data_IF_489349353700
#
_entry.id   IF_489349353700
#
_cell.length_a   1.000
_cell.length_b   1.000
_cell.length_c   1.000
_cell.angle_alpha   90.00
_cell.angle_beta   90.00
_cell.angle_gamma   90.00
#
_symmetry.space_group_name_H-M   'P 1'
#
loop_
_entity.id
_entity.type
_entity.pdbx_description
1 polymer ?
#
# COMPACT_ATOMS: atom_id res chain seq x y z
N UNK A 1 16.62 0.53 5.87
CA UNK A 1 17.27 0.34 6.73
C UNK A 1 17.47 1.04 7.90
N UNK A 2 16.65 0.72 8.77
CA UNK A 2 17.07 2.03 10.60
C UNK A 2 17.34 1.43 11.35
N UNK A 3 17.80 2.14 12.29
CA UNK A 3 18.31 1.62 13.58
C UNK A 3 18.06 2.65 14.68
N UNK A 4 18.08 1.78 16.21
CA UNK A 4 17.69 2.83 17.23
C UNK A 4 19.02 2.55 18.36
N UNK A 5 19.48 4.13 17.98
CA UNK A 5 20.68 3.41 18.78
C UNK A 5 20.64 4.42 20.47
N UNK A 6 21.30 3.64 21.10
CA UNK A 6 20.74 4.29 22.56
C UNK A 6 19.10 4.89 23.24
N UNK A 7 18.49 4.38 22.37
CA UNK A 7 17.59 4.36 22.51
C UNK A 7 16.64 5.83 22.63
N UNK A 8 17.59 6.42 21.46
CA UNK A 8 17.15 7.77 20.98
C UNK A 8 17.19 8.47 20.03
N UNK A 9 18.03 8.04 19.60
CA UNK A 9 18.52 8.22 17.91
C UNK A 9 18.26 7.19 17.00
N UNK A 10 17.54 7.89 15.92
CA UNK A 10 17.28 6.72 14.75
C UNK A 10 18.43 7.29 13.65
N UNK A 11 19.06 6.39 13.34
CA UNK A 11 19.96 6.33 12.53
C UNK A 11 19.29 6.01 11.18
N UNK A 12 19.07 6.32 9.98
CA UNK A 12 18.81 6.35 8.66
C UNK A 12 19.74 5.82 7.81
N UNK A 13 20.04 4.39 8.11
CA UNK A 13 21.11 4.19 6.85
C UNK A 13 20.76 4.37 4.90
N UNK A 14 21.40 5.35 4.57
CA UNK A 14 21.29 6.08 3.40
C UNK A 14 21.82 5.53 2.42
N UNK A 15 23.17 4.56 2.48
CA UNK A 15 23.56 4.02 1.24
C UNK A 15 24.50 3.09 2.15
N UNK A 16 24.85 1.97 1.36
CA UNK A 16 25.62 0.84 1.44
C UNK A 16 26.35 0.13 0.75
N UNK A 17 27.52 0.18 0.87
CA UNK A 17 28.43 0.07 -0.35
C UNK A 17 29.11 -1.34 0.13
N UNK A 18 29.12 -2.69 -0.39
CA UNK A 18 29.96 -3.83 -0.33
C UNK A 18 30.89 -4.17 -1.38
N UNK A 19 31.91 -5.25 -0.79
CA UNK A 19 32.89 -5.35 -2.02
C UNK A 19 32.40 -6.93 -2.57
N UNK A 20 32.22 -7.54 -1.66
CA UNK A 20 31.92 -9.09 -2.17
C UNK A 20 30.23 -9.45 -1.80
N UNK A 21 30.20 -10.49 -2.38
CA UNK A 21 28.99 -10.93 -1.83
C UNK A 21 28.54 -11.53 -0.35
N UNK A 22 29.64 -12.24 0.14
CA UNK A 22 29.76 -12.83 1.27
C UNK A 22 31.14 -12.71 2.09
N UNK A 23 31.47 -12.03 2.61
CA UNK A 23 32.57 -11.95 3.79
C UNK A 23 32.37 -13.03 4.77
N UNK A 24 33.78 -12.85 5.17
CA UNK A 24 33.68 -14.37 6.53
C UNK A 24 34.88 -13.95 7.85
N UNK A 25 34.72 -12.52 7.11
CA UNK A 25 36.05 -11.58 8.32
C UNK A 25 34.58 -10.35 9.43
N UNK A 26 33.87 -11.05 9.73
CA UNK A 26 32.42 -9.84 9.97
C UNK A 26 32.86 -10.38 11.48
N UNK A 27 32.93 -9.65 12.33
CA UNK A 27 32.96 -9.80 14.19
C UNK A 27 31.42 -10.26 14.23
N UNK A 28 30.25 -9.90 13.87
CA UNK A 28 29.43 -11.01 14.25
C UNK A 28 29.42 -12.31 13.62
N UNK A 29 30.18 -12.50 12.50
CA UNK A 29 29.92 -13.46 11.77
C UNK A 29 31.21 -14.39 10.94
N UNK A 30 32.07 -15.33 11.57
CA UNK A 30 32.85 -15.65 11.07
C UNK A 30 33.40 -16.50 10.27
N UNK A 31 32.17 -17.03 9.76
CA UNK A 31 32.22 -17.93 8.33
C UNK A 31 31.57 -16.90 7.16
N UNK A 32 31.70 -17.51 6.16
CA UNK A 32 30.91 -17.23 4.67
C UNK A 32 29.11 -17.86 4.63
N UNK A 33 28.43 -16.64 4.39
CA UNK A 33 26.98 -17.39 3.76
C UNK A 33 26.57 -17.67 2.82
N UNK A 34 27.76 -17.73 2.09
CA UNK A 34 27.81 -17.96 0.58
C UNK A 34 28.83 -17.85 0.07
N UNK A 35 29.01 -17.89 -1.43
CA UNK A 35 30.27 -18.17 -2.05
C UNK A 35 30.73 -16.56 -1.82
N UNK A 36 32.35 -16.25 -1.90
CA UNK A 36 33.35 -15.21 -1.45
C UNK A 36 33.23 -14.65 -3.47
N UNK A 37 32.61 -13.83 -4.06
CA UNK A 37 32.28 -13.66 -4.63
C UNK A 37 32.72 -12.02 -4.64
N UNK A 38 33.01 -11.69 -5.97
CA UNK A 38 33.82 -9.89 -5.74
C UNK A 38 32.48 -9.08 -6.60
N UNK A 39 31.73 -8.35 -5.67
CA UNK A 39 30.49 -7.51 -6.71
C UNK A 39 30.89 -6.24 -6.56
N UNK A 40 31.57 -6.02 -7.75
CA UNK A 40 32.25 -4.31 -7.88
C UNK A 40 31.26 -3.37 -7.81
N UNK A 41 29.50 -4.01 -8.49
CA UNK A 41 28.88 -2.76 -8.97
C UNK A 41 27.82 -2.83 -7.85
N UNK A 42 28.26 -3.46 -6.39
CA UNK A 42 27.36 -3.45 -5.35
C UNK A 42 28.37 -2.39 -4.22
N UNK A 43 28.89 -1.42 -5.26
CA UNK A 43 29.81 -0.25 -4.58
C UNK A 43 28.94 0.68 -4.95
N UNK A 44 28.16 0.91 -5.56
CA UNK A 44 26.52 2.07 -5.62
C UNK A 44 27.77 3.14 -6.29
N UNK A 45 28.41 3.36 -7.70
CA UNK A 45 28.98 4.38 -7.81
C UNK A 45 27.84 5.15 -8.77
N UNK A 46 27.67 6.48 -8.30
CA UNK A 46 27.06 7.26 -9.42
C UNK A 46 26.56 8.60 -8.31
N UNK A 47 25.55 9.03 -8.83
CA UNK A 47 25.06 10.13 -8.23
C UNK A 47 23.81 9.89 -7.64
N UNK A 48 23.58 9.95 -6.35
CA UNK A 48 22.14 9.72 -5.54
C UNK A 48 21.54 10.56 -4.96
N UNK A 49 20.48 10.23 -5.00
CA UNK A 49 18.92 11.58 -4.40
C UNK A 49 18.32 10.45 -3.39
N UNK A 50 18.58 10.97 -1.80
CA UNK A 50 17.20 10.25 -0.80
C UNK A 50 16.39 11.48 -0.84
N UNK A 51 15.46 10.91 -0.35
CA UNK A 51 13.83 11.65 0.24
C UNK A 51 13.65 10.67 1.68
N UNK A 52 13.75 11.54 2.80
CA UNK A 52 13.16 11.03 3.47
C UNK A 52 12.28 12.50 4.25
N UNK A 53 11.11 12.14 5.48
CA UNK A 53 10.77 12.94 6.37
C UNK A 53 10.29 12.62 7.57
N UNK A 54 10.83 14.09 8.47
CA UNK A 54 9.92 13.88 9.93
C UNK A 54 9.45 13.92 10.08
N UNK A 55 8.41 13.34 11.11
CA UNK A 55 7.44 14.04 11.87
C UNK A 55 6.94 13.82 13.03
N UNK A 56 7.71 14.93 14.05
CA UNK A 56 7.22 15.01 15.17
C UNK A 56 5.87 15.14 15.38
N UNK A 57 5.38 14.19 16.01
CA UNK A 57 3.99 13.99 17.23
C UNK A 57 3.95 13.81 18.14
N UNK A 58 3.01 14.04 19.26
CA UNK A 58 2.56 14.01 20.38
C UNK A 58 2.02 12.19 20.58
N UNK A 59 2.07 12.10 21.99
CA UNK A 59 1.56 10.37 21.96
C UNK A 59 2.82 9.43 20.80
N UNK A 60 1.78 8.33 20.75
CA UNK A 60 2.14 7.51 20.04
C UNK A 60 2.20 7.56 18.29
N UNK A 61 3.03 7.27 17.30
CA UNK A 61 2.64 7.06 16.06
C UNK A 61 1.27 6.51 15.21
N UNK A 62 0.35 5.55 16.04
CA UNK A 62 -0.79 5.52 15.00
C UNK A 62 -1.75 6.49 15.84
N UNK A 63 -1.93 7.39 16.78
CA UNK A 63 -3.00 8.33 17.24
C UNK A 63 -2.39 9.26 16.02
N UNK A 64 -1.23 9.65 15.76
CA UNK A 64 -0.71 11.07 15.20
C UNK A 64 -0.77 10.48 13.52
N UNK A 65 -1.39 9.17 13.25
CA UNK A 65 -1.72 8.85 11.97
C UNK A 65 -0.29 9.03 11.10
N UNK A 66 0.98 8.46 11.59
CA UNK A 66 2.50 8.29 11.09
C UNK A 66 2.31 8.13 9.95
N UNK A 67 1.77 6.74 9.42
CA UNK A 67 1.97 5.91 8.75
C UNK A 67 0.76 5.92 7.48
N UNK A 68 -0.20 6.63 7.45
CA UNK A 68 -1.11 7.55 6.61
C UNK A 68 -0.29 9.02 6.30
N UNK A 69 0.44 9.19 6.84
CA UNK A 69 1.14 10.65 6.23
C UNK A 69 2.41 9.64 5.48
N UNK A 70 3.18 8.78 5.85
CA UNK A 70 4.29 8.07 5.59
C UNK A 70 3.50 7.10 3.79
N UNK A 71 2.31 6.99 3.91
CA UNK A 71 1.53 6.85 2.50
C UNK A 71 1.68 7.92 1.83
N UNK A 72 1.47 8.40 2.46
CA UNK A 72 0.80 9.88 1.19
C UNK A 72 2.31 10.56 0.73
N UNK A 73 3.34 10.73 1.85
CA UNK A 73 4.42 11.29 1.43
C UNK A 73 5.29 10.39 0.35
N UNK A 74 4.93 9.01 -0.16
CA UNK A 74 5.61 8.04 -1.06
C UNK A 74 4.36 8.31 -2.26
N UNK A 75 3.70 8.87 -2.15
CA UNK A 75 2.65 8.72 -3.30
C UNK A 75 2.05 10.31 -3.94
N UNK A 76 2.83 10.53 -4.85
CA UNK A 76 3.03 11.72 -5.68
C UNK A 76 1.76 12.44 -5.98
N UNK A 77 0.99 13.14 -6.09
CA UNK A 77 -0.22 13.61 -6.86
C UNK A 77 0.40 13.63 -8.26
N UNK A 78 -0.73 13.39 -9.12
CA UNK A 78 -0.62 13.42 -11.02
C UNK A 78 -1.49 14.48 -11.03
N UNK A 79 -0.62 15.30 -11.59
CA UNK A 79 -1.59 16.34 -12.46
C UNK A 79 -1.12 15.91 -14.31
N UNK A 80 -2.27 16.11 -14.82
CA UNK A 80 -2.85 15.67 -16.14
C UNK A 80 -3.09 16.93 -17.15
N UNK A 81 -2.29 17.74 -17.71
CA UNK A 81 -3.16 18.68 -18.30
C UNK A 81 -4.17 18.14 -19.74
N UNK A 82 -5.12 18.27 -19.81
CA UNK A 82 -6.09 18.34 -20.87
C UNK A 82 -5.86 19.56 -21.71
N UNK A 83 -5.14 19.28 -23.21
CA UNK A 83 -5.38 20.39 -23.94
C UNK A 83 -6.81 20.24 -24.82
N UNK A 84 -7.51 19.01 -25.06
CA UNK A 84 -8.28 18.52 -25.64
C UNK A 84 -9.55 18.53 -24.76
N UNK A 85 -9.94 19.64 -24.17
CA UNK A 85 -11.05 19.44 -23.06
C UNK A 85 -12.29 19.81 -24.11
N UNK A 86 -12.79 18.18 -24.02
CA UNK A 86 -14.45 18.34 -24.92
C UNK A 86 -15.19 18.02 -23.18
N UNK A 87 -16.68 17.62 -23.96
CA UNK A 87 -17.76 17.44 -22.89
C UNK A 87 -17.23 16.15 -22.56
N UNK A 88 -16.80 15.96 -21.65
CA UNK A 88 -16.77 15.09 -20.49
C UNK A 88 -17.70 13.82 -20.17
N UNK A 89 -18.46 13.02 -19.99
CA UNK A 89 -19.30 12.63 -18.93
C UNK A 89 -19.21 12.45 -17.48
N UNK A 90 -17.90 12.89 -17.14
CA UNK A 90 -17.17 12.97 -15.64
C UNK A 90 -17.64 14.15 -15.02
N UNK A 91 -18.33 14.47 -13.68
CA UNK A 91 -17.53 15.47 -13.02
C UNK A 91 -16.76 16.19 -12.58
N UNK A 92 -16.38 17.21 -12.64
CA UNK A 92 -15.24 18.19 -12.32
C UNK A 92 -13.95 17.86 -10.88
N UNK A 93 -15.00 17.13 -10.21
CA UNK A 93 -14.89 16.70 -8.52
C UNK A 93 -15.63 15.26 -8.53
N UNK A 94 -14.59 14.27 -8.34
CA UNK A 94 -15.19 13.12 -8.20
C UNK A 94 -14.27 12.12 -7.20
N UNK A 95 -14.99 11.44 -6.32
CA UNK A 95 -13.98 10.13 -5.25
C UNK A 95 -14.18 8.84 -6.04
N UNK A 96 -13.29 8.14 -6.19
CA UNK A 96 -13.29 6.88 -6.95
C UNK A 96 -13.75 5.68 -6.13
N UNK A 97 -12.99 6.11 -4.81
CA UNK A 97 -13.20 4.97 -3.52
C UNK A 97 -13.30 5.87 -2.17
N UNK A 98 -14.05 5.48 -1.41
CA UNK A 98 -13.88 5.85 0.05
C UNK A 98 -14.15 4.66 0.94
N UNK A 99 -13.41 4.97 2.36
CA UNK A 99 -13.30 3.75 2.94
C UNK A 99 -13.37 4.97 4.53
N UNK A 100 -14.51 4.28 5.44
CA UNK A 100 -14.92 5.05 6.35
C UNK A 100 -13.93 5.40 7.40
N UNK A 101 -13.14 4.23 7.79
CA UNK A 101 -11.97 4.12 9.13
C UNK A 101 -10.35 4.21 8.34
N UNK A 102 -9.52 5.47 8.93
CA UNK A 102 -8.38 5.25 8.66
C UNK A 102 -7.46 4.58 9.06
N UNK A 103 -8.25 3.74 9.82
CA UNK A 103 -7.20 2.61 10.13
C UNK A 103 -7.04 0.91 9.54
N UNK A 104 -8.48 1.78 8.77
CA UNK A 104 -8.35 0.41 7.00
C UNK A 104 -6.95 1.16 6.59
N UNK A 105 -6.16 0.35 6.19
CA UNK A 105 -5.12 0.71 4.99
C UNK A 105 -5.29 0.28 3.58
N UNK A 106 -5.54 0.81 2.73
CA UNK A 106 -5.50 0.30 1.38
C UNK A 106 -4.14 0.03 0.33
N UNK A 107 -4.05 -1.25 0.57
CA UNK A 107 -2.58 -1.70 0.27
C UNK A 107 -2.40 -1.83 -1.38
N UNK A 108 -4.19 -2.50 -1.99
CA UNK A 108 -4.08 -2.51 -3.45
C UNK A 108 -5.92 -1.99 -3.70
N UNK A 109 -5.65 -1.36 -5.23
CA UNK A 109 -6.92 -0.79 -6.05
C UNK A 109 -6.70 -1.57 -7.59
N UNK A 110 -6.93 -2.39 -8.04
CA UNK A 110 -6.30 -2.50 -9.51
C UNK A 110 -7.12 -3.74 -10.11
N UNK A 111 -6.76 -3.56 -11.49
CA UNK A 111 -7.60 -4.98 -12.06
C UNK A 111 -7.12 -6.77 -11.84
N UNK A 112 -8.24 -7.19 -11.74
CA UNK A 112 -8.08 -8.46 -11.38
C UNK A 112 -6.95 -9.38 -12.48
N UNK A 113 -6.54 -10.34 -12.20
CA UNK A 113 -5.74 -11.21 -12.95
C UNK A 113 -6.01 -11.90 -14.35
N UNK A 114 -7.56 -12.69 -13.80
CA UNK A 114 -8.02 -13.05 -15.05
C UNK A 114 -9.65 -12.60 -15.12
N UNK A 115 -10.51 -11.57 -14.59
CA UNK A 115 -10.80 -10.86 -15.45
C UNK A 115 -10.96 -9.54 -15.27
N UNK A 116 -12.25 -8.76 -15.78
CA UNK A 116 -12.50 -7.15 -15.91
C UNK A 116 -12.89 -6.85 -14.26
N UNK A 117 -13.24 -7.65 -13.35
CA UNK A 117 -13.29 -7.62 -11.74
C UNK A 117 -12.00 -6.18 -11.24
N UNK A 118 -12.85 -5.80 -10.70
CA UNK A 118 -11.55 -5.13 -9.44
C UNK A 118 -11.07 -5.59 -8.24
N UNK A 119 -10.14 -5.66 -8.25
CA UNK A 119 -9.61 -6.21 -6.52
C UNK A 119 -9.00 -4.97 -5.98
N UNK A 120 -9.61 -4.79 -4.48
CA UNK A 120 -9.19 -4.11 -3.54
C UNK A 120 -8.99 -4.80 -2.57
N UNK A 121 -7.92 -4.57 -1.69
CA UNK A 121 -7.24 -4.84 -0.75
C UNK A 121 -7.04 -3.89 0.86
N UNK A 122 -7.31 -4.64 1.49
CA UNK A 122 -7.42 -3.29 2.54
C UNK A 122 -6.74 -4.24 3.95
N UNK A 123 -5.77 -3.44 5.15
CA UNK A 123 -5.39 -4.48 6.09
C UNK A 123 -5.98 -3.19 7.24
N UNK A 124 -5.97 -4.47 8.77
CA UNK A 124 -6.45 -3.63 10.06
C UNK A 124 -4.81 -3.03 10.36
N UNK A 125 -4.18 -1.60 10.62
CA UNK A 125 -3.60 -1.41 10.65
C UNK A 125 -3.84 -1.70 12.69
N UNK A 126 -4.68 -2.42 13.87
CA UNK A 126 -5.06 -2.05 14.77
C UNK A 126 -5.14 -3.70 15.08
N UNK A 127 -5.14 -3.87 16.96
CA UNK A 127 -5.35 -5.28 17.10
C UNK A 127 -7.20 -5.51 17.22
N UNK A 128 -7.69 -4.46 17.27
CA UNK A 128 -9.22 -4.54 17.53
C UNK A 128 -9.93 -4.65 16.11
N UNK A 129 -11.26 -4.96 16.33
CA UNK A 129 -12.09 -5.75 15.17
C UNK A 129 -12.51 -4.33 14.71
N UNK A 130 -12.70 -3.68 13.47
CA UNK A 130 -13.26 -2.71 12.87
C UNK A 130 -14.14 -3.31 11.92
N UNK A 131 -15.48 -1.60 12.30
CA UNK A 131 -16.39 -2.62 11.29
C UNK A 131 -16.68 -1.09 10.49
N UNK A 132 -16.76 -1.36 9.27
CA UNK A 132 -16.28 0.06 8.68
C UNK A 132 -17.45 -0.75 7.18
N UNK A 133 -17.18 0.78 5.84
CA UNK A 133 -18.01 0.96 4.75
C UNK A 133 -16.56 1.01 3.77
N UNK A 134 -17.19 0.61 2.47
CA UNK A 134 -16.54 1.06 1.26
C UNK A 134 -17.48 1.21 0.37
N UNK A 135 -17.37 2.77 -0.12
CA UNK A 135 -18.34 3.32 -1.39
C UNK A 135 -16.83 3.51 -2.87
N UNK A 136 -17.92 2.71 -3.53
CA UNK A 136 -17.10 3.41 -4.72
C UNK A 136 -18.28 4.60 -6.13
N UNK A 137 -17.56 5.33 -6.81
CA UNK A 137 -18.35 6.22 -8.04
C UNK A 137 -19.52 5.50 -8.42
N UNK A 138 -18.88 4.20 -8.61
CA UNK A 138 -19.83 3.32 -9.44
C UNK A 138 -20.30 2.18 -8.39
N UNK A 139 -21.31 1.76 -7.94
CA UNK A 139 -21.39 0.56 -7.13
C UNK A 139 -21.02 -0.61 -8.02
N UNK A 140 -20.62 -1.48 -7.11
CA UNK A 140 -20.59 -2.82 -8.00
C UNK A 140 -21.70 -3.89 -8.28
N UNK A 141 -22.17 -4.40 -9.55
CA UNK A 141 -22.87 -5.80 -9.46
C UNK A 141 -22.66 -6.96 -8.34
N UNK A 142 -21.61 -7.26 -8.11
CA UNK A 142 -21.22 -8.06 -7.76
C UNK A 142 -20.05 -8.16 -6.74
N UNK A 143 -19.88 -8.53 -5.30
CA UNK A 143 -18.72 -7.88 -4.03
C UNK A 143 -18.44 -9.86 -3.68
N UNK A 144 -17.25 -10.35 -3.96
CA UNK A 144 -16.39 -11.30 -3.21
C UNK A 144 -15.73 -11.28 -2.13
N UNK A 145 -15.41 -11.57 -1.30
CA UNK A 145 -14.22 -11.71 -0.10
C UNK A 145 -13.53 -12.83 -0.84
N UNK A 146 -12.23 -12.71 -1.06
CA UNK A 146 -11.13 -13.56 -1.68
C UNK A 146 -10.21 -13.92 -1.14
N UNK A 147 -9.10 -14.91 -0.96
CA UNK A 147 -7.52 -14.79 -0.75
C UNK A 147 -6.72 -13.81 -1.43
N UNK A 148 -5.58 -14.08 -1.37
CA UNK A 148 -4.70 -13.04 -1.63
C UNK A 148 -4.17 -13.64 -3.14
N UNK A 149 -4.94 -14.78 -3.86
CA UNK A 149 -4.78 -15.07 -4.70
C UNK A 149 -5.85 -15.11 -5.96
N UNK A 150 -6.80 -14.04 -5.44
CA UNK A 150 -8.43 -13.63 -5.91
C UNK A 150 -8.83 -14.67 -6.47
N UNK A 151 -8.87 -15.58 -4.94
CA UNK A 151 -9.78 -16.83 -5.24
C UNK A 151 -11.22 -16.33 -4.23
N UNK A 152 -12.31 -16.71 -4.85
CA UNK A 152 -13.54 -16.28 -3.89
C UNK A 152 -14.14 -16.91 -3.52
N UNK A 153 -14.27 -16.82 -1.95
CA UNK A 153 -14.71 -17.40 -1.00
C UNK A 153 -15.92 -17.17 -0.43
N UNK A 154 -16.90 -15.96 -0.47
CA UNK A 154 -17.84 -15.34 0.00
C UNK A 154 -18.36 -14.45 -0.98
N UNK A 155 -19.93 -14.44 -1.35
CA UNK A 155 -20.50 -13.13 -1.28
C UNK A 155 -20.56 -12.24 -0.05
N UNK A 156 -20.43 -10.65 -0.64
CA UNK A 156 -20.63 -9.86 -0.18
C UNK A 156 -22.10 -9.24 -0.76
N UNK A 157 -22.75 -8.66 0.27
CA UNK A 157 -24.20 -8.20 0.04
C UNK A 157 -23.90 -6.74 0.18
N UNK A 158 -24.23 -5.78 -0.86
CA UNK A 158 -23.94 -4.16 -1.24
C UNK A 158 -25.55 -3.70 -0.85
N UNK A 159 -25.20 -2.79 0.07
CA UNK A 159 -26.67 -2.02 0.46
C UNK A 159 -26.27 -0.77 0.32
N UNK A 160 -27.52 -0.42 -0.95
CA UNK A 160 -27.61 0.94 -1.21
C UNK A 160 -26.38 1.34 -1.77
N UNK A 161 -25.61 0.45 -2.79
CA UNK A 161 -24.23 0.78 -3.01
C UNK A 161 -23.34 1.18 -2.33
N UNK A 162 -23.67 0.50 -0.99
CA UNK A 162 -22.21 0.62 0.47
C UNK A 162 -21.76 -1.33 0.50
N UNK A 163 -20.58 -1.10 0.36
CA UNK A 163 -20.32 -2.48 0.58
C UNK A 163 -19.64 -2.84 2.05
N UNK A 164 -20.41 -3.31 3.23
CA UNK A 164 -20.24 -3.48 4.97
C UNK A 164 -18.81 -4.26 4.77
N UNK A 165 -18.09 -3.88 5.35
CA UNK A 165 -16.77 -4.46 5.77
C UNK A 165 -16.31 -4.94 7.68
N UNK A 166 -16.14 -6.01 7.71
CA UNK A 166 -15.39 -6.47 9.03
C UNK A 166 -14.45 -6.90 8.96
N UNK A 167 -13.51 -5.81 9.47
CA UNK A 167 -11.85 -6.61 9.41
C UNK A 167 -11.99 -6.80 10.82
N UNK A 168 -10.68 -7.96 11.53
CA UNK A 168 -10.57 -8.16 12.93
C UNK A 168 -8.87 -7.68 12.54
N UNK A 169 -8.85 -7.82 13.72
CA UNK A 169 -7.37 -7.60 14.03
C UNK A 169 -6.03 -7.72 13.61
N UNK A 170 -5.17 -7.09 12.70
CA UNK A 170 -4.02 -7.17 12.01
C UNK A 170 -4.61 -8.21 10.51
N UNK A 171 -5.65 -8.06 10.43
CA UNK A 171 -6.16 -9.06 9.21
C UNK A 171 -6.09 -8.58 7.83
N UNK A 172 -5.86 -9.10 6.86
CA UNK A 172 -5.80 -8.80 5.65
C UNK A 172 -7.24 -9.16 4.92
N UNK A 173 -8.02 -7.89 4.18
CA UNK A 173 -9.13 -8.83 3.78
C UNK A 173 -8.45 -8.30 2.03
N UNK A 174 -9.35 -9.31 1.14
CA UNK A 174 -8.91 -8.82 -0.42
C UNK A 174 -10.86 -9.06 -0.92
N UNK A 175 -10.90 -8.17 -1.59
CA UNK A 175 -12.39 -7.45 -2.08
C UNK A 175 -12.42 -8.04 -3.62
N UNK A 176 -12.86 -8.82 -4.06
CA UNK A 176 -13.33 -8.89 -5.77
C UNK A 176 -14.63 -8.14 -5.87
N UNK A 177 -14.70 -6.89 -7.01
CA UNK A 177 -15.31 -6.27 -7.32
C UNK A 177 -16.16 -6.16 -8.76
N UNK A 178 -17.14 -7.13 -9.27
CA UNK A 178 -17.34 -7.27 -10.47
C UNK A 178 -17.77 -5.32 -10.84
N UNK A 179 -16.99 -4.78 -12.31
CA UNK A 179 -18.19 -3.53 -12.06
C UNK A 179 -19.36 -3.83 -12.99
N UNK A 180 -20.48 -3.08 -12.98
CA UNK A 180 -21.34 -2.53 -13.55
C UNK A 180 -21.05 -2.79 -15.48
N UNK A 181 -21.43 -3.52 -16.03
CA UNK A 181 -20.96 -3.23 -17.16
C UNK A 181 -22.36 -2.62 -17.66
N UNK A 182 -21.96 -1.00 -18.19
CA UNK A 182 -22.53 -0.41 -18.83
C UNK A 182 -22.77 -0.71 -20.40
N UNK A 183 -23.43 -1.03 -21.89
CA UNK A 183 -23.16 -0.86 -22.99
C UNK A 183 -22.75 0.55 -23.16
N UNK A 184 -21.23 0.73 -23.47
CA UNK A 184 -20.97 2.31 -23.96
C UNK A 184 -22.13 2.84 -24.96
N UNK A 185 -22.97 3.48 -25.26
CA UNK A 185 -23.42 4.13 -26.07
C UNK A 185 -22.69 4.98 -26.90
#
# INVERSE_FOLDING_TARGET
>A
EGELVDGSIIALTLLRCVGDLSRDDLATRREHAGPAIPTPGAQCPGIYRFRYAILPHRGNWKDAGVLRESLEHSVGLRAVFNDQAREGYLPERISFLSITSPDLILSAFKLAEDSDAFVLRLYNLTEKKIEGTIRLFKPPRDVYLCNLNEEKKRTIQVRDGVIPITVGGKEIVTLLLKPQIHPVK
#
